data_IF_242716445249
#
_entry.id   IF_242716445249
#
_cell.length_a   1.000
_cell.length_b   1.000
_cell.length_c   1.000
_cell.angle_alpha   90.00
_cell.angle_beta   90.00
_cell.angle_gamma   90.00
#
_symmetry.space_group_name_H-M   'P 1'
#
loop_
_entity.id
_entity.type
_entity.pdbx_description
1 polymer ?
#
# COMPACT_ATOMS: atom_id res chain seq x y z
N UNK A 1 -3.84 -10.78 -27.02
CA UNK A 1 -5.01 -11.10 -26.06
C UNK A 1 -5.04 -10.04 -24.89
N UNK A 2 -6.34 -10.26 -24.22
CA UNK A 2 -6.90 -8.60 -22.97
C UNK A 2 -6.10 -9.23 -21.82
N UNK A 3 -5.38 -7.94 -20.87
CA UNK A 3 -4.64 -7.95 -19.52
C UNK A 3 -5.96 -8.08 -18.56
N UNK A 4 -5.26 -9.82 -18.17
CA UNK A 4 -6.04 -10.51 -17.58
C UNK A 4 -5.64 -10.17 -15.73
N UNK A 5 -6.92 -9.77 -14.88
CA UNK A 5 -6.51 -9.61 -13.65
C UNK A 5 -7.12 -10.95 -12.95
N UNK A 6 -6.72 -11.11 -12.15
CA UNK A 6 -6.77 -12.36 -10.69
C UNK A 6 -7.10 -11.88 -9.38
N UNK A 7 -8.11 -11.68 -8.62
CA UNK A 7 -8.66 -11.52 -7.57
C UNK A 7 -8.44 -12.73 -6.69
N UNK A 8 -7.21 -12.44 -6.14
CA UNK A 8 -6.69 -13.02 -5.11
C UNK A 8 -7.16 -13.14 -3.55
N UNK A 9 -6.61 -14.62 -2.85
CA UNK A 9 -7.04 -14.01 -1.37
C UNK A 9 -5.80 -14.63 -0.59
N UNK A 10 -4.76 -13.69 -0.21
CA UNK A 10 -3.70 -14.12 0.28
C UNK A 10 -3.29 -13.55 2.03
N UNK A 11 -4.31 -13.26 2.41
CA UNK A 11 -4.58 -13.12 3.93
C UNK A 11 -5.92 -13.76 4.32
N UNK A 12 -6.75 -12.89 5.15
CA UNK A 12 -7.99 -13.84 5.84
C UNK A 12 -8.99 -14.15 4.53
N UNK A 13 -9.67 -14.70 5.00
CA UNK A 13 -11.24 -15.16 4.47
C UNK A 13 -12.05 -14.11 4.30
N UNK A 14 -12.63 -13.99 3.71
CA UNK A 14 -14.06 -12.98 3.57
C UNK A 14 -14.66 -12.92 4.75
N UNK A 15 -15.04 -11.87 4.95
CA UNK A 15 -16.15 -11.77 6.30
C UNK A 15 -17.34 -12.56 5.89
N UNK A 16 -18.05 -12.49 4.68
CA UNK A 16 -19.59 -12.67 4.63
C UNK A 16 -19.79 -12.49 3.35
N UNK A 17 -21.00 -13.11 2.29
CA UNK A 17 -20.99 -12.56 0.86
C UNK A 17 -21.14 -11.25 0.38
N UNK A 18 -21.67 -10.42 1.63
CA UNK A 18 -21.16 -9.26 0.96
C UNK A 18 -19.76 -8.32 0.52
N UNK A 19 -19.27 -8.66 1.80
CA UNK A 19 -17.68 -8.45 1.29
C UNK A 19 -16.93 -9.09 -0.10
N UNK A 20 -17.38 -10.41 0.00
CA UNK A 20 -17.35 -11.30 -1.47
C UNK A 20 -17.52 -10.34 -2.55
N UNK A 21 -19.16 -9.98 -2.30
CA UNK A 21 -19.71 -9.49 -3.99
C UNK A 21 -19.14 -8.23 -4.10
N UNK A 22 -18.97 -7.41 -2.85
CA UNK A 22 -18.07 -6.22 -3.29
C UNK A 22 -16.73 -6.20 -3.41
N UNK A 23 -16.14 -7.01 -3.30
CA UNK A 23 -14.77 -7.47 -4.01
C UNK A 23 -14.54 -7.73 -5.51
N UNK A 24 -15.56 -8.79 -5.72
CA UNK A 24 -15.94 -8.94 -7.10
C UNK A 24 -16.68 -7.72 -7.68
N UNK A 25 -17.58 -7.12 -7.05
CA UNK A 25 -18.44 -5.84 -8.44
C UNK A 25 -16.62 -4.55 -8.24
N UNK A 26 -15.95 -4.61 -7.02
CA UNK A 26 -14.89 -3.82 -7.69
C UNK A 26 -14.13 -3.96 -9.12
N UNK A 27 -13.96 -5.66 -8.55
CA UNK A 27 -12.70 -6.12 -9.51
C UNK A 27 -13.31 -6.11 -11.08
N UNK A 28 -14.48 -6.13 -11.17
CA UNK A 28 -15.20 -6.19 -12.43
C UNK A 28 -15.61 -4.46 -12.93
N UNK A 29 -15.45 -3.62 -11.97
CA UNK A 29 -15.66 -2.46 -12.69
C UNK A 29 -14.27 -2.21 -13.37
N UNK A 30 -13.20 -2.75 -12.11
CA UNK A 30 -11.69 -1.78 -12.79
C UNK A 30 -11.51 -2.31 -13.84
N UNK A 31 -11.88 -3.95 -13.93
CA UNK A 31 -11.79 -4.57 -15.68
C UNK A 31 -12.46 -3.68 -16.72
N UNK A 32 -13.53 -3.50 -16.34
CA UNK A 32 -14.30 -2.98 -17.41
C UNK A 32 -14.04 -1.70 -17.80
N UNK A 33 -13.59 -0.65 -17.30
CA UNK A 33 -12.85 0.52 -16.97
C UNK A 33 -11.77 0.33 -17.66
N UNK A 34 -10.47 -0.60 -17.43
CA UNK A 34 -9.41 -1.16 -18.22
C UNK A 34 -9.45 -1.47 -19.23
N UNK A 35 -10.69 -2.45 -20.08
CA UNK A 35 -10.33 -3.35 -20.74
C UNK A 35 -10.34 -4.93 -20.39
N UNK A 36 -9.93 -5.21 -19.31
CA UNK A 36 -9.34 -6.56 -18.96
C UNK A 36 -10.31 -7.54 -18.90
N UNK A 37 -9.87 -8.32 -18.54
CA UNK A 37 -10.92 -9.70 -17.80
C UNK A 37 -10.66 -10.24 -16.58
N UNK A 38 -11.67 -10.82 -15.79
CA UNK A 38 -11.39 -11.01 -14.00
C UNK A 38 -11.29 -12.55 -14.13
N UNK A 39 -10.77 -13.22 -13.25
CA UNK A 39 -10.44 -14.46 -12.68
C UNK A 39 -10.37 -14.38 -11.06
N UNK A 40 -11.63 -14.66 -10.49
CA UNK A 40 -11.99 -14.54 -9.14
C UNK A 40 -11.12 -16.20 -8.32
N UNK A 41 -10.25 -16.15 -7.23
CA UNK A 41 -9.62 -16.84 -6.66
C UNK A 41 -11.07 -17.55 -5.79
N UNK A 42 -10.98 -19.22 -6.12
CA UNK A 42 -11.92 -19.77 -5.51
C UNK A 42 -11.99 -19.72 -3.72
N UNK A 43 -11.37 -19.69 -3.07
CA UNK A 43 -10.99 -18.82 -1.70
C UNK A 43 -12.02 -18.12 -1.56
N UNK A 44 -12.07 -17.36 -2.45
CA UNK A 44 -13.30 -15.83 -1.78
C UNK A 44 -14.83 -16.70 -1.94
N UNK A 45 -14.74 -17.83 -2.03
CA UNK A 45 -16.14 -18.56 -1.93
C UNK A 45 -16.20 -19.25 -0.40
N UNK A 46 -14.85 -19.15 0.65
CA UNK A 46 -14.34 -19.88 1.59
C UNK A 46 -14.68 -18.74 2.81
N UNK A 47 -15.80 -18.72 2.97
CA UNK A 47 -16.87 -17.62 4.14
C UNK A 47 -16.86 -17.96 5.48
N UNK A 48 -15.66 -17.91 6.46
CA UNK A 48 -15.63 -18.52 7.14
C UNK A 48 -15.73 -17.20 8.62
N UNK A 49 -16.26 -16.23 8.22
CA UNK A 49 -16.33 -15.34 9.63
C UNK A 49 -15.13 -14.35 9.67
N UNK A 50 -15.42 -13.25 10.82
CA UNK A 50 -14.43 -12.09 10.92
C UNK A 50 -12.84 -13.06 11.45
N UNK A 51 -12.34 -12.49 10.91
CA UNK A 51 -10.81 -12.89 10.93
C UNK A 51 -10.09 -13.94 10.50
N UNK A 52 -11.37 -15.00 10.00
CA UNK A 52 -10.89 -16.21 9.98
C UNK A 52 -9.63 -16.56 8.91
N UNK A 53 -8.71 -17.55 8.96
CA UNK A 53 -7.35 -17.96 8.89
C UNK A 53 -7.68 -19.18 7.80
N UNK A 54 -7.30 -18.47 6.45
CA UNK A 54 -7.69 -19.47 5.33
C UNK A 54 -6.26 -20.44 5.69
N UNK A 55 -5.31 -21.83 5.33
CA UNK A 55 -4.62 -22.60 5.50
C UNK A 55 -3.03 -22.26 4.50
N UNK A 56 -2.50 -21.80 5.08
CA UNK A 56 -0.99 -21.39 4.13
C UNK A 56 -0.93 -22.01 2.99
N UNK A 57 -1.08 -23.46 2.71
CA UNK A 57 -1.23 -24.48 1.54
C UNK A 57 -1.94 -24.09 0.51
N UNK A 58 -3.40 -23.22 1.06
CA UNK A 58 -4.06 -23.26 0.17
C UNK A 58 -3.60 -21.67 -0.45
N UNK A 59 -3.64 -20.76 0.49
CA UNK A 59 -3.59 -19.33 -0.18
C UNK A 59 -2.24 -19.60 -1.15
N UNK A 60 -1.01 -20.34 -0.49
CA UNK A 60 0.26 -20.78 -1.43
C UNK A 60 0.01 -21.07 -2.64
N UNK A 61 -0.91 -22.13 -2.91
CA UNK A 61 -1.44 -22.49 -4.04
C UNK A 61 -2.11 -21.40 -5.31
N UNK A 62 -3.28 -20.86 -4.34
CA UNK A 62 -3.99 -19.50 -4.93
C UNK A 62 -2.61 -18.72 -5.53
N UNK A 63 -2.16 -18.31 -4.74
CA UNK A 63 -0.54 -16.99 -5.10
C UNK A 63 0.20 -17.59 -6.71
N UNK A 64 0.35 -19.04 -6.32
CA UNK A 64 0.84 -20.07 -7.48
C UNK A 64 0.23 -19.75 -8.86
N UNK A 65 -1.33 -19.63 -8.64
CA UNK A 65 -2.06 -19.49 -9.66
C UNK A 65 -2.14 -17.73 -10.41
N UNK A 66 -2.16 -16.67 -9.00
CA UNK A 66 -2.67 -15.31 -9.15
C UNK A 66 -1.05 -15.02 -10.16
N UNK A 67 -0.08 -15.24 -9.88
CA UNK A 67 1.11 -15.32 -10.64
C UNK A 67 1.37 -15.41 -11.88
N UNK A 68 0.13 -16.52 -12.78
CA UNK A 68 0.46 -16.55 -13.71
C UNK A 68 -0.25 -15.09 -14.63
N UNK A 69 -1.21 -14.39 -14.07
CA UNK A 69 -2.07 -13.86 -14.88
C UNK A 69 -1.19 -12.04 -14.48
N UNK A 70 -1.64 -11.05 -15.68
CA UNK A 70 -1.12 -9.62 -15.87
C UNK A 70 -0.72 -8.71 -14.22
N UNK A 71 -2.18 -9.22 -13.85
CA UNK A 71 -2.79 -8.42 -12.49
C UNK A 71 -2.96 -9.03 -11.69
N UNK A 72 -2.53 -8.87 -10.23
CA UNK A 72 -3.22 -9.47 -8.96
C UNK A 72 -3.41 -8.55 -8.17
N UNK A 73 -4.57 -8.35 -7.68
CA UNK A 73 -5.36 -8.34 -6.62
C UNK A 73 -5.64 -8.94 -5.40
N UNK A 74 -4.81 -8.38 -4.31
CA UNK A 74 -5.66 -9.36 -2.81
C UNK A 74 -6.09 -8.20 -2.31
N UNK A 75 -7.74 -9.40 -2.48
CA UNK A 75 -9.06 -8.82 -2.19
C UNK A 75 -9.28 -8.09 -0.66
N UNK A 76 -8.10 -8.67 0.05
CA UNK A 76 -8.48 -8.32 0.93
C UNK A 76 -7.09 -8.51 2.05
N UNK A 77 -6.93 -7.72 3.17
CA UNK A 77 -5.71 -7.82 4.48
C UNK A 77 -6.25 -8.80 5.33
N UNK A 78 -5.26 -8.62 6.77
CA UNK A 78 -5.77 -9.25 7.54
C UNK A 78 -4.64 -9.78 8.26
N UNK A 79 -3.96 -11.10 8.06
CA UNK A 79 -2.62 -11.43 8.21
C UNK A 79 -2.77 -12.63 7.33
N UNK A 80 -1.40 -13.39 7.26
CA UNK A 80 -0.61 -13.93 6.34
C UNK A 80 0.04 -13.81 5.46
N UNK A 81 -0.32 -13.19 4.58
CA UNK A 81 0.54 -12.71 3.48
C UNK A 81 2.04 -12.98 3.40
N UNK A 82 2.75 -12.65 4.75
CA UNK A 82 4.28 -12.55 5.33
C UNK A 82 4.27 -14.14 4.99
N UNK A 83 3.65 -15.28 5.42
CA UNK A 83 3.92 -16.44 4.92
C UNK A 83 4.04 -16.83 3.47
N UNK A 84 3.12 -16.29 2.88
CA UNK A 84 3.66 -16.22 1.25
C UNK A 84 4.57 -15.98 0.41
N UNK A 85 5.48 -15.85 1.25
CA UNK A 85 7.08 -14.64 1.03
C UNK A 85 8.07 -15.94 -0.01
N UNK A 86 8.17 -17.15 0.98
CA UNK A 86 9.34 -18.21 0.84
C UNK A 86 8.88 -19.00 -0.98
N UNK A 87 7.30 -18.70 -1.00
CA UNK A 87 6.51 -19.21 -2.49
C UNK A 87 6.88 -17.88 -3.19
N UNK A 88 6.36 -16.72 -3.05
CA UNK A 88 6.84 -15.91 -3.97
C UNK A 88 8.21 -15.70 -4.49
N UNK A 89 9.39 -15.21 -3.30
CA UNK A 89 10.45 -15.52 -3.61
C UNK A 89 10.96 -16.87 -4.90
N UNK A 90 10.46 -17.79 -3.81
CA UNK A 90 10.64 -18.69 -5.04
C UNK A 90 10.03 -19.16 -6.41
N UNK A 91 9.32 -18.13 -6.84
CA UNK A 91 8.34 -18.61 -8.22
C UNK A 91 9.48 -17.92 -9.09
N UNK A 92 9.26 -19.13 -10.16
CA UNK A 92 9.76 -18.79 -11.47
C UNK A 92 8.77 -18.47 -12.52
N UNK A 93 8.55 -17.14 -12.97
CA UNK A 93 7.82 -16.64 -13.68
C UNK A 93 8.51 -15.98 -15.02
N UNK A 94 8.31 -15.85 -16.28
CA UNK A 94 8.50 -15.01 -17.34
C UNK A 94 8.35 -13.50 -17.14
N UNK A 95 7.14 -13.32 -16.86
CA UNK A 95 6.83 -11.72 -16.81
C UNK A 95 6.78 -11.00 -15.33
N UNK A 96 6.91 -10.12 -15.13
CA UNK A 96 6.05 -9.79 -13.55
C UNK A 96 5.06 -8.71 -13.37
N UNK A 97 3.89 -9.77 -12.73
CA UNK A 97 2.41 -9.07 -12.70
C UNK A 97 2.33 -7.53 -12.12
N UNK A 98 1.36 -7.03 -12.13
CA UNK A 98 1.50 -6.19 -11.55
C UNK A 98 0.43 -6.56 -10.16
N UNK A 99 0.67 -6.17 -9.10
CA UNK A 99 0.40 -6.06 -7.83
C UNK A 99 -0.44 -4.83 -7.46
N UNK A 100 -1.60 -4.94 -6.74
CA UNK A 100 -2.90 -4.21 -6.08
C UNK A 100 -3.16 -4.39 -4.93
N UNK A 101 -3.36 -3.96 -3.72
CA UNK A 101 -3.58 -4.01 -2.38
C UNK A 101 -3.26 -3.36 -1.45
N UNK A 102 -3.30 -3.37 -0.19
CA UNK A 102 -2.94 -2.30 1.09
C UNK A 102 -2.71 -3.76 2.40
N UNK A 103 -2.33 -2.87 3.40
CA UNK A 103 -2.55 -3.62 4.78
C UNK A 103 -1.56 -4.73 4.49
N UNK A 104 -1.85 -5.71 5.06
CA UNK A 104 -0.79 -7.07 5.55
C UNK A 104 -0.63 -7.60 3.75
N UNK A 105 -1.02 -6.47 3.20
CA UNK A 105 -0.45 -7.12 1.17
C UNK A 105 1.05 -6.22 1.29
N UNK A 106 1.38 -5.81 2.30
CA UNK A 106 3.01 -4.44 2.56
C UNK A 106 3.56 -5.63 2.17
N UNK A 107 3.67 -6.67 2.59
CA UNK A 107 4.89 -8.09 2.93
C UNK A 107 4.61 -8.42 1.32
N UNK A 108 4.12 -8.68 0.61
CA UNK A 108 3.93 -9.05 -1.00
C UNK A 108 4.61 -7.69 -1.47
N UNK A 109 4.23 -6.71 -1.70
CA UNK A 109 5.00 -5.32 -1.88
C UNK A 109 5.81 -5.40 -1.65
N UNK A 110 6.42 -5.79 -0.50
CA UNK A 110 8.26 -5.51 -0.16
C UNK A 110 8.75 -6.64 -1.00
N UNK A 111 8.32 -8.14 -0.90
CA UNK A 111 8.57 -9.22 -1.48
C UNK A 111 8.74 -8.74 -3.60
N UNK A 112 7.97 -8.29 -3.81
CA UNK A 112 7.40 -7.79 -5.85
C UNK A 112 8.82 -7.11 -5.38
N UNK A 113 9.36 -5.81 -4.57
CA UNK A 113 10.54 -5.52 -4.71
C UNK A 113 11.79 -5.86 -4.59
N UNK A 114 11.64 -6.58 -3.88
CA UNK A 114 13.14 -8.26 -3.85
C UNK A 114 13.37 -9.17 -5.18
N UNK A 115 12.12 -8.74 -5.94
CA UNK A 115 11.87 -9.89 -6.92
C UNK A 115 12.27 -8.56 -8.58
N UNK A 116 12.38 -7.18 -8.05
CA UNK A 116 12.33 -6.44 -9.41
C UNK A 116 11.14 -6.05 -9.95
N UNK A 117 10.23 -6.17 -9.23
CA UNK A 117 9.40 -5.99 -9.78
C UNK A 117 8.37 -5.23 -9.64
N UNK A 118 8.30 -4.10 -10.37
CA UNK A 118 8.33 -2.52 -9.94
C UNK A 118 6.40 -2.41 -10.10
N UNK A 119 5.70 -2.44 -10.85
CA UNK A 119 4.45 -2.01 -10.83
C UNK A 119 3.82 -2.56 -10.02
N UNK A 120 3.08 -1.70 -8.92
CA UNK A 120 2.27 -1.60 -7.52
C UNK A 120 1.63 -1.01 -7.30
N UNK A 121 0.39 -1.36 -6.64
CA UNK A 121 -0.77 -0.23 -5.93
C UNK A 121 -0.42 -0.19 -4.85
N UNK A 122 -1.05 0.13 -3.82
CA UNK A 122 -0.97 0.73 -2.04
C UNK A 122 -2.23 1.30 -2.68
N UNK A 123 -3.44 0.51 -2.27
CA UNK A 123 -5.12 0.68 -2.44
C UNK A 123 -6.05 -0.03 -2.49
N UNK A 124 -6.98 0.19 -1.61
CA UNK A 124 -8.12 -0.88 -1.29
C UNK A 124 -9.24 -1.02 -2.54
N UNK A 125 -10.08 -2.11 -2.30
CA UNK A 125 -11.14 -1.87 -3.37
C UNK A 125 -11.79 -0.45 -2.90
N UNK A 126 -12.69 0.26 -4.05
CA UNK A 126 -13.97 1.24 -3.98
C UNK A 126 -14.72 0.59 -3.34
N UNK A 127 -15.42 0.90 -2.15
CA UNK A 127 -16.30 0.16 -1.61
C UNK A 127 -17.57 0.96 -2.83
N UNK A 128 -18.36 0.34 -2.70
CA UNK A 128 -19.90 1.24 -3.23
C UNK A 128 -20.05 2.83 -3.36
N UNK A 129 -20.46 3.66 -3.82
CA UNK A 129 -20.21 5.09 -3.38
C UNK A 129 -19.27 5.36 -3.63
N UNK A 130 -17.98 5.00 -3.70
CA UNK A 130 -16.43 5.68 -4.07
C UNK A 130 -15.67 5.40 -5.27
N UNK A 131 -16.80 4.57 -5.65
CA UNK A 131 -16.09 4.78 -7.63
C UNK A 131 -15.56 6.50 -7.82
N UNK A 132 -16.60 6.96 -8.01
CA UNK A 132 -16.42 8.45 -8.21
C UNK A 132 -15.85 9.37 -7.39
N UNK A 133 -15.45 9.04 -5.76
CA UNK A 133 -14.81 9.10 -4.92
C UNK A 133 -13.07 9.33 -5.36
N UNK A 134 -12.59 9.59 -4.10
CA UNK A 134 -10.94 10.07 -4.23
C UNK A 134 -10.56 8.47 -4.26
N UNK A 135 -10.68 7.58 -4.30
CA UNK A 135 -10.34 5.98 -3.82
C UNK A 135 -10.90 5.69 -5.71
N UNK A 136 -11.76 5.54 -6.00
CA UNK A 136 -11.95 5.15 -7.40
C UNK A 136 -11.12 6.29 -8.24
N UNK A 137 -11.22 7.48 -8.33
CA UNK A 137 -10.29 8.36 -9.18
C UNK A 137 -8.91 7.87 -9.36
N UNK A 138 -8.44 8.23 -8.01
CA UNK A 138 -7.02 7.61 -7.78
C UNK A 138 -6.64 6.63 -8.11
N UNK A 139 -7.47 5.50 -8.07
CA UNK A 139 -6.66 3.79 -8.52
C UNK A 139 -6.85 3.83 -9.95
N UNK A 140 -7.65 4.48 -10.62
CA UNK A 140 -7.72 4.63 -12.26
C UNK A 140 -6.37 5.51 -12.70
N UNK A 141 -6.31 6.46 -11.96
CA UNK A 141 -4.62 7.41 -12.35
C UNK A 141 -3.96 6.52 -12.49
N UNK A 142 -3.18 5.75 -10.82
CA UNK A 142 -2.55 4.83 -10.64
C UNK A 142 -2.56 3.59 -11.88
N UNK A 143 -3.86 3.11 -12.68
CA UNK A 143 -3.44 2.16 -13.05
C UNK A 143 -3.17 2.41 -14.78
N UNK A 144 -4.15 3.71 -15.39
CA UNK A 144 -3.61 4.50 -16.40
C UNK A 144 -2.20 4.72 -16.44
N UNK A 145 -1.47 5.01 -15.17
CA UNK A 145 0.21 5.99 -15.24
C UNK A 145 0.14 7.00 -15.43
N UNK A 146 -1.02 7.88 -15.04
CA UNK A 146 -1.50 9.26 -15.06
C UNK A 146 -0.34 10.09 -13.49
N UNK A 147 -0.19 11.61 -13.40
CA UNK A 147 0.35 12.08 -12.38
C UNK A 147 -1.04 12.24 -11.73
N UNK A 148 -0.61 11.79 -10.10
CA UNK A 148 -1.46 12.63 -9.47
C UNK A 148 -0.64 13.81 -8.60
N UNK A 149 -1.27 14.76 -7.95
CA UNK A 149 -1.00 16.15 -7.30
C UNK A 149 -2.00 16.21 -6.33
N UNK A 150 -1.44 16.17 -5.09
CA UNK A 150 -2.03 16.57 -3.89
C UNK A 150 -1.40 17.63 -2.89
N UNK A 151 -2.52 19.01 -2.51
CA UNK A 151 -1.98 19.85 -1.91
C UNK A 151 -2.81 20.60 -1.18
N UNK A 152 -2.97 21.39 -0.37
CA UNK A 152 -3.80 21.97 0.66
C UNK A 152 -4.99 22.49 0.47
N UNK A 153 -5.07 22.86 -0.52
CA UNK A 153 -6.23 23.25 -0.98
C UNK A 153 -7.27 22.10 -1.75
N UNK A 154 -6.86 21.02 -1.75
CA UNK A 154 -7.37 19.74 -1.97
C UNK A 154 -7.66 18.91 -0.68
N UNK A 155 -6.73 18.96 -0.39
CA UNK A 155 -6.87 17.94 1.30
C UNK A 155 -6.37 18.60 2.23
N UNK A 156 -7.76 19.53 2.98
CA UNK A 156 -7.47 20.00 3.91
C UNK A 156 -7.29 19.37 5.25
N UNK A 157 -7.35 17.96 5.61
CA UNK A 157 -7.11 17.75 6.62
C UNK A 157 -5.53 16.85 7.22
N UNK A 158 -4.85 16.92 5.70
CA UNK A 158 -3.19 16.84 6.31
C UNK A 158 -2.61 18.11 7.20
N UNK A 159 -1.51 17.60 7.58
CA UNK A 159 -0.33 18.53 8.75
C UNK A 159 0.84 18.85 7.67
N UNK A 160 1.58 19.88 8.14
CA UNK A 160 2.73 19.84 8.02
C UNK A 160 3.38 19.60 9.36
N UNK A 161 4.46 18.54 9.67
CA UNK A 161 4.88 17.71 10.72
C UNK A 161 6.24 18.39 11.05
N UNK A 162 7.01 18.30 9.84
CA UNK A 162 8.76 18.89 9.30
C UNK A 162 8.49 19.85 7.92
N UNK A 163 9.15 20.74 8.07
CA UNK A 163 9.57 21.56 6.86
C UNK A 163 10.72 21.23 6.10
N UNK A 164 10.77 21.09 4.67
CA UNK A 164 11.33 21.04 3.91
C UNK A 164 10.92 20.29 2.64
N UNK A 165 11.87 19.72 1.61
CA UNK A 165 11.64 19.32 0.90
C UNK A 165 12.45 18.03 0.24
N UNK A 166 11.32 17.36 -0.73
CA UNK A 166 12.42 15.50 -0.42
C UNK A 166 12.03 15.07 -2.16
N UNK A 167 12.75 14.64 -2.78
CA UNK A 167 12.41 13.80 -4.18
C UNK A 167 13.04 12.74 -3.99
N UNK A 168 12.16 11.65 -4.04
CA UNK A 168 12.63 10.20 -3.91
C UNK A 168 11.53 9.38 -5.07
N UNK A 169 11.41 8.26 -4.82
CA UNK A 169 10.61 7.21 -5.23
C UNK A 169 9.63 6.77 -4.33
N UNK A 170 7.93 7.06 -4.42
CA UNK A 170 7.29 6.75 -3.41
C UNK A 170 7.50 4.97 -3.05
N UNK A 171 6.99 5.06 -1.72
CA UNK A 171 6.94 3.62 -0.95
C UNK A 171 5.72 4.16 -0.05
N UNK A 172 4.44 3.44 -0.22
CA UNK A 172 3.00 3.02 0.38
C UNK A 172 3.73 1.81 1.62
N UNK A 173 2.88 1.90 2.79
CA UNK A 173 3.07 0.86 3.47
C UNK A 173 1.76 0.70 4.94
N UNK A 174 1.54 -0.20 5.25
CA UNK A 174 1.24 -0.29 6.49
C UNK A 174 2.61 -0.46 7.43
N UNK A 175 2.42 0.07 8.28
CA UNK A 175 3.37 0.68 8.95
C UNK A 175 4.25 -0.88 10.08
N UNK A 176 3.29 -1.76 11.01
CA UNK A 176 3.39 -2.37 11.78
C UNK A 176 3.76 -3.81 10.10
N UNK A 177 3.27 -4.45 9.54
CA UNK A 177 3.81 -5.03 8.92
C UNK A 177 5.55 -4.57 7.75
N UNK A 178 5.32 -3.73 7.53
CA UNK A 178 6.96 -3.02 6.90
C UNK A 178 7.77 -3.72 8.09
N UNK A 179 7.71 -2.65 9.33
CA UNK A 179 8.17 -3.27 10.75
C UNK A 179 8.77 -4.29 10.86
N UNK A 180 7.70 -5.61 10.83
CA UNK A 180 7.66 -7.02 10.81
C UNK A 180 8.95 -7.89 9.96
N UNK A 181 8.93 -6.82 8.62
CA UNK A 181 9.85 -7.54 7.73
C UNK A 181 11.54 -7.17 8.28
N UNK A 182 12.26 -6.34 9.41
CA UNK A 182 13.05 -5.86 9.74
C UNK A 182 13.66 -7.47 10.07
N UNK A 183 15.16 -7.81 9.48
CA UNK A 183 15.64 -8.76 9.64
C UNK A 183 15.76 -10.08 8.72
N UNK A 184 14.50 -9.36 7.65
CA UNK A 184 14.40 -11.02 6.96
C UNK A 184 15.01 -10.29 5.64
N UNK A 185 15.12 -11.46 5.16
CA UNK A 185 15.50 -10.81 3.33
C UNK A 185 14.84 -10.88 2.13
N UNK A 186 13.45 -10.13 3.19
CA UNK A 186 11.79 -9.67 2.35
C UNK A 186 12.09 -8.42 2.92
N UNK A 187 13.31 -7.61 3.73
CA UNK A 187 13.16 -6.04 4.00
C UNK A 187 13.31 -5.35 3.26
N UNK A 188 12.77 -4.52 1.85
CA UNK A 188 12.93 -3.52 0.94
C UNK A 188 14.30 -2.43 1.35
N UNK A 189 14.68 -2.65 0.60
CA UNK A 189 15.27 -1.36 0.75
C UNK A 189 15.06 0.31 0.03
N UNK A 190 15.25 0.80 1.47
CA UNK A 190 13.82 2.44 1.33
C UNK A 190 15.25 3.43 1.00
N UNK A 191 16.30 3.23 0.85
CA UNK A 191 17.28 4.38 0.49
C UNK A 191 16.68 5.03 -0.42
N UNK A 192 16.73 6.47 -0.41
CA UNK A 192 16.04 7.31 -1.96
C UNK A 192 14.60 7.45 -1.92
N UNK A 193 13.98 6.32 -0.87
CA UNK A 193 12.67 6.81 -0.81
C UNK A 193 11.64 8.09 -0.48
N UNK A 194 10.31 8.35 -0.52
CA UNK A 194 9.50 8.79 -0.11
C UNK A 194 8.45 7.86 0.91
N UNK A 195 8.52 7.62 2.13
CA UNK A 195 8.22 6.82 2.77
C UNK A 195 6.68 6.97 2.80
N UNK A 196 5.67 6.65 2.54
CA UNK A 196 4.45 6.67 3.00
C UNK A 196 3.61 5.32 4.10
N UNK A 197 3.68 5.68 5.50
CA UNK A 197 2.73 5.25 6.33
C UNK A 197 1.56 5.21 6.92
N UNK A 198 0.51 4.30 6.87
CA UNK A 198 -0.25 4.25 7.56
C UNK A 198 -0.25 2.75 8.90
N UNK A 199 -1.71 2.66 9.54
CA UNK A 199 -2.20 1.74 10.32
C UNK A 199 -3.11 1.92 10.70
N UNK A 200 -3.61 0.98 11.28
CA UNK A 200 -5.24 0.66 11.84
C UNK A 200 -5.09 -0.20 12.87
N UNK A 201 -5.88 0.68 14.35
CA UNK A 201 -5.81 0.13 15.34
C UNK A 201 -5.02 0.24 16.39
N UNK A 202 -4.21 1.02 15.44
CA UNK A 202 -2.34 0.89 16.31
C UNK A 202 -2.25 1.62 17.62
N UNK A 203 -2.14 1.43 19.08
CA UNK A 203 -1.57 2.41 19.68
C UNK A 203 -1.12 3.40 19.70
N UNK A 204 -0.45 4.69 19.59
CA UNK A 204 0.50 5.62 19.11
C UNK A 204 2.23 5.00 19.69
N UNK A 205 2.63 4.87 20.98
CA UNK A 205 3.49 3.75 21.48
C UNK A 205 4.67 3.06 20.25
N UNK A 206 2.82 2.25 19.30
CA UNK A 206 3.44 1.24 18.72
C UNK A 206 3.96 1.79 17.57
N UNK A 207 3.10 2.89 16.91
CA UNK A 207 4.04 3.98 16.11
C UNK A 207 5.35 4.05 16.47
N UNK A 208 5.62 4.65 17.40
CA UNK A 208 6.96 5.26 17.84
C UNK A 208 8.03 3.55 17.67
N UNK A 209 7.55 2.56 18.08
CA UNK A 209 8.14 1.47 18.41
C UNK A 209 8.65 1.03 16.86
N UNK A 210 7.30 0.77 16.01
CA UNK A 210 8.02 0.29 14.72
C UNK A 210 8.93 1.49 14.09
N UNK A 211 9.10 2.80 14.29
CA UNK A 211 9.87 3.98 13.36
C UNK A 211 11.14 3.37 14.26
N UNK A 212 11.08 3.07 15.70
CA UNK A 212 12.69 2.75 15.89
C UNK A 212 12.68 1.56 15.31
N UNK A 213 12.21 0.57 15.28
CA UNK A 213 12.73 -0.47 14.78
C UNK A 213 12.96 -0.69 13.90
N UNK A 214 12.16 0.38 12.86
CA UNK A 214 12.73 0.61 11.16
C UNK A 214 14.32 1.35 11.04
N UNK A 215 14.61 2.17 12.20
CA UNK A 215 15.30 2.66 11.89
C UNK A 215 16.69 2.56 12.83
N UNK A 216 16.89 1.83 13.95
CA UNK A 216 17.52 0.65 14.58
C UNK A 216 18.39 -0.31 13.48
N UNK A 217 17.33 -0.80 12.48
CA UNK A 217 17.72 -1.99 11.44
C UNK A 217 18.30 -1.20 10.66
N UNK A 218 18.04 0.58 10.59
CA UNK A 218 18.90 1.10 9.26
C UNK A 218 18.25 0.76 8.18
N UNK A 219 16.83 0.62 8.09
CA UNK A 219 15.84 0.43 7.04
C UNK A 219 15.24 2.09 6.83
N UNK A 220 15.69 3.15 7.58
CA UNK A 220 15.35 4.61 7.36
C UNK A 220 16.54 5.49 7.01
N UNK A 221 17.60 4.49 6.53
CA UNK A 221 18.86 5.14 6.19
C UNK A 221 18.38 5.74 4.71
N UNK A 222 18.88 7.38 4.75
CA UNK A 222 18.44 7.81 3.32
C UNK A 222 17.55 8.12 2.76
N UNK A 223 16.06 7.49 3.63
CA UNK A 223 15.00 8.04 3.18
C UNK A 223 14.62 9.68 2.77
N UNK A 224 14.06 10.28 1.78
CA UNK A 224 13.79 11.95 1.90
C UNK A 224 12.53 12.46 1.89
N UNK A 225 11.81 11.44 2.67
CA UNK A 225 10.67 12.36 3.02
C UNK A 225 9.69 10.93 3.87
N UNK A 226 8.65 11.92 4.37
CA UNK A 226 7.39 10.94 5.56
C UNK A 226 6.51 10.96 4.73
N UNK A 227 5.26 10.74 4.81
CA UNK A 227 4.10 10.76 4.29
C UNK A 227 3.04 10.05 5.41
N UNK A 228 2.73 10.47 6.49
CA UNK A 228 1.76 10.09 7.33
C UNK A 228 0.20 9.81 6.65
N UNK A 229 -0.27 8.71 6.86
CA UNK A 229 -1.76 8.42 6.02
C UNK A 229 -2.65 8.16 7.79
N UNK A 230 -3.50 7.39 7.20
CA UNK A 230 -4.16 6.88 8.39
C UNK A 230 -3.69 6.75 9.94
N UNK A 231 -2.89 6.83 10.51
CA UNK A 231 -2.98 6.01 11.92
C UNK A 231 -3.97 6.04 12.85
N UNK A 232 -4.93 4.91 12.65
CA UNK A 232 -5.87 4.62 13.36
C UNK A 232 -5.74 4.47 14.92
N UNK A 233 -5.88 4.72 16.37
CA UNK A 233 -5.90 4.28 16.95
C UNK A 233 -7.21 3.75 18.03
N UNK A 234 -7.25 3.21 18.98
CA UNK A 234 -8.10 2.89 20.12
C UNK A 234 -8.21 3.47 20.87
N UNK A 235 -9.05 4.65 21.19
CA UNK A 235 -8.86 5.34 22.81
C UNK A 235 -8.87 4.34 23.53
N UNK A 236 -7.50 5.47 24.00
CA UNK A 236 -7.11 4.81 25.30
C UNK A 236 -7.05 5.43 26.18
N UNK A 237 -7.90 5.85 27.21
CA UNK A 237 -7.96 7.39 28.62
C UNK A 237 -6.60 6.79 28.85
N UNK A 238 -6.12 5.77 29.39
CA UNK A 238 -4.36 5.56 30.35
C UNK A 238 -3.48 5.94 29.79
N UNK A 239 -3.33 6.33 28.52
CA UNK A 239 -2.26 6.47 26.99
C UNK A 239 -2.05 8.36 27.35
N UNK A 240 -0.80 8.37 28.43
CA UNK A 240 -0.83 10.03 28.13
C UNK A 240 0.75 10.58 27.42
N UNK A 241 1.13 9.72 26.58
CA UNK A 241 2.17 10.10 25.50
C UNK A 241 1.55 10.59 24.80
N UNK A 242 2.44 10.83 23.23
CA UNK A 242 2.56 11.44 22.08
C UNK A 242 1.85 11.45 21.57
N UNK A 243 0.95 11.66 20.63
CA UNK A 243 0.15 11.55 19.28
C UNK A 243 0.69 10.93 18.16
N UNK A 244 0.06 10.13 17.46
CA UNK A 244 0.52 9.95 16.00
C UNK A 244 1.43 11.32 15.35
N UNK A 245 1.01 12.57 15.25
CA UNK A 245 1.49 13.75 14.58
C UNK A 245 2.68 14.16 15.47
N UNK A 246 2.47 14.22 16.69
CA UNK A 246 3.83 14.06 17.53
C UNK A 246 4.72 13.40 17.52
N UNK A 247 4.47 12.31 16.71
CA UNK A 247 5.84 10.98 16.99
C UNK A 247 5.95 11.11 15.81
N UNK A 248 5.53 11.48 14.42
CA UNK A 248 5.95 12.01 12.84
C UNK A 248 6.64 13.21 12.67
N UNK A 249 6.44 14.11 14.05
CA UNK A 249 7.28 15.63 14.07
C UNK A 249 8.25 15.31 14.38
N UNK A 250 8.73 14.43 15.80
CA UNK A 250 10.09 14.00 16.36
C UNK A 250 10.34 13.30 15.21
N UNK A 251 10.33 12.50 14.38
CA UNK A 251 10.81 11.85 13.36
C UNK A 251 11.61 11.98 11.97
N UNK A 252 10.30 13.34 11.32
CA UNK A 252 10.96 14.40 10.72
C UNK A 252 12.17 14.84 11.17
N UNK A 253 12.37 15.60 12.51
CA UNK A 253 13.04 16.60 12.87
C UNK A 253 14.13 15.53 13.27
N UNK A 254 13.80 14.55 13.37
CA UNK A 254 15.43 13.32 13.47
C UNK A 254 16.18 13.23 12.11
N UNK A 255 15.35 12.49 11.20
CA UNK A 255 15.55 12.33 10.28
C UNK A 255 15.85 13.20 9.14
N UNK A 256 15.50 14.50 9.27
CA UNK A 256 15.91 15.69 8.28
C UNK A 256 15.26 15.82 7.60
N UNK A 257 13.89 15.37 7.13
CA UNK A 257 13.47 14.93 6.16
C UNK A 257 12.07 16.11 6.55
N UNK A 258 11.41 16.40 4.88
CA UNK A 258 10.11 16.73 4.98
C UNK A 258 8.56 15.65 5.42
N UNK A 259 7.52 16.37 6.18
CA UNK A 259 7.02 15.46 6.86
C UNK A 259 5.82 15.37 6.93
N UNK A 260 4.84 15.10 6.51
CA UNK A 260 3.42 15.43 6.42
C UNK A 260 2.30 14.21 7.34
N UNK A 261 1.84 14.77 7.46
CA UNK A 261 0.55 13.38 8.63
C UNK A 261 -0.83 13.82 8.12
N UNK A 262 -1.77 12.89 8.39
CA UNK A 262 -2.80 12.57 7.62
C UNK A 262 -3.23 12.67 6.51
N UNK A 263 -2.91 12.50 5.47
CA UNK A 263 -3.18 11.96 3.89
C UNK A 263 -4.18 10.74 4.30
N UNK A 264 -5.38 11.49 3.45
CA UNK A 264 -6.35 10.36 3.79
C UNK A 264 -6.21 8.74 2.27
N UNK A 265 -5.19 8.32 2.79
CA UNK A 265 -4.62 6.95 2.23
C UNK A 265 -4.67 5.96 3.47
N UNK A 266 -4.88 4.52 3.14
CA UNK A 266 -5.02 3.16 4.07
C UNK A 266 -6.49 2.73 4.85
N UNK A 267 -6.52 3.19 5.53
CA UNK A 267 -7.85 2.33 6.46
C UNK A 267 -8.82 3.51 6.91
N UNK A 268 -9.13 4.18 6.13
CA UNK A 268 -9.99 5.13 5.60
C UNK A 268 -11.27 4.97 4.78
N UNK A 269 -12.64 5.29 5.12
CA UNK A 269 -13.67 5.17 3.84
C UNK A 269 -13.24 6.38 2.41
N UNK A 270 -13.17 6.33 1.56
CA UNK A 270 -12.64 6.86 0.77
C UNK A 270 -10.87 7.50 0.16
N UNK A 271 -10.41 6.39 0.41
CA UNK A 271 -8.63 6.28 0.59
C UNK A 271 -8.02 6.47 -0.07
N UNK A 272 -7.19 7.36 -0.84
CA UNK A 272 -6.43 7.59 -1.97
C UNK A 272 -5.78 6.58 -2.25
N UNK A 273 -5.69 5.79 -3.13
CA UNK A 273 -4.42 4.67 -4.17
C UNK A 273 -3.44 5.31 -4.44
N UNK A 274 -2.22 5.07 -3.40
CA UNK A 274 -0.83 4.92 -4.30
C UNK A 274 0.10 4.19 -4.91
N UNK A 275 0.68 4.85 -6.02
CA UNK A 275 1.40 4.11 -6.70
C UNK A 275 2.93 3.99 -6.31
N UNK A 276 3.20 2.52 -6.32
CA UNK A 276 5.06 2.13 -6.00
C UNK A 276 6.05 2.69 -6.58
N UNK A 277 7.41 3.38 -6.49
CA UNK A 277 8.54 3.47 -7.39
C UNK A 277 8.04 4.52 -8.39
N UNK A 278 6.88 5.21 -7.95
CA UNK A 278 6.71 6.67 -9.14
C UNK A 278 7.82 8.00 -8.11
N UNK A 279 8.35 8.41 -9.19
CA UNK A 279 9.13 9.51 -9.06
C UNK A 279 8.34 10.64 -8.11
N UNK A 280 8.17 10.95 -7.18
CA UNK A 280 7.50 12.44 -6.28
C UNK A 280 8.47 13.26 -5.55
N UNK A 281 7.86 14.16 -5.59
CA UNK A 281 8.01 15.27 -4.72
C UNK A 281 7.24 16.02 -3.92
N UNK A 282 7.73 15.55 -2.70
CA UNK A 282 7.28 16.26 -1.25
C UNK A 282 7.58 17.53 -1.07
N UNK A 283 6.83 18.57 -0.46
CA UNK A 283 7.29 20.39 -0.34
C UNK A 283 6.02 20.30 0.94
N UNK A 284 7.10 20.98 1.80
CA UNK A 284 5.99 21.60 3.19
C UNK A 284 6.65 22.68 3.88
N UNK A 285 6.23 23.43 4.35
CA UNK A 285 6.93 25.16 4.34
C UNK A 285 6.17 25.79 5.55
N UNK A 286 6.53 26.62 6.08
CA UNK A 286 6.23 27.25 7.12
C UNK A 286 5.00 27.70 7.67
N UNK A 287 4.21 28.21 6.73
CA UNK A 287 3.07 28.62 6.66
C UNK A 287 2.00 27.80 6.20
N UNK A 288 1.95 26.40 6.15
CA UNK A 288 1.36 25.41 6.30
C UNK A 288 1.24 24.75 5.08
N UNK A 289 1.47 25.51 3.95
CA UNK A 289 1.65 24.91 2.43
C UNK A 289 2.84 23.88 2.37
N UNK A 290 1.85 22.83 1.75
CA UNK A 290 2.13 21.78 1.51
C UNK A 290 1.95 21.58 0.01
N UNK A 291 2.49 20.41 -0.70
CA UNK A 291 1.95 19.55 -2.25
C UNK A 291 2.99 18.27 -2.53
N UNK A 292 2.24 17.25 -2.70
CA UNK A 292 2.76 15.96 -3.07
C UNK A 292 2.70 15.99 -5.02
N UNK A 293 4.05 15.64 -5.52
CA UNK A 293 3.67 15.69 -6.75
C UNK A 293 4.38 14.08 -7.35
N UNK A 294 3.02 13.65 -7.69
CA UNK A 294 3.82 11.72 -8.11
C UNK A 294 3.26 11.91 -9.63
N UNK A 295 5.03 11.72 -10.14
CA UNK A 295 5.04 11.75 -11.48
C UNK A 295 4.55 10.38 -12.50
N UNK A 296 3.98 10.86 -13.62
CA UNK A 296 3.10 9.74 -14.26
C UNK A 296 4.41 8.51 -14.45
N UNK A 297 3.90 7.50 -14.78
CA UNK A 297 4.83 6.16 -15.38
C UNK A 297 5.71 6.57 -16.23
N UNK A 298 7.05 6.49 -15.58
CA UNK A 298 7.92 5.94 -17.05
C UNK A 298 7.14 4.82 -18.43
N UNK A 299 6.67 5.40 -19.37
CA UNK A 299 6.29 4.38 -20.45
C UNK A 299 7.34 3.45 -20.31
N UNK A 300 7.48 2.26 -19.77
CA UNK A 300 8.63 1.32 -19.93
C UNK A 300 7.70 0.89 -21.64
N UNK A 301 8.43 0.75 -22.67
CA UNK A 301 8.48 0.28 -24.10
C UNK A 301 8.14 -1.41 -23.67
N UNK A 302 7.01 -1.63 -23.67
CA UNK A 302 6.51 -3.35 -23.72
C UNK A 302 7.15 -3.43 -24.99
N UNK A 303 8.27 -3.67 -25.35
CA UNK A 303 9.07 -4.36 -26.11
C UNK A 303 8.23 -5.34 -26.45
N UNK A 304 7.40 -5.70 -27.35
CA UNK A 304 6.92 -7.17 -27.94
C UNK A 304 7.95 -8.04 -27.99
N UNK A 305 8.01 -9.14 -27.13
CA UNK A 305 9.12 -10.21 -27.57
C UNK A 305 8.35 -10.80 -28.87
N UNK A 306 8.36 -10.48 -30.10
CA UNK A 306 8.48 -11.34 -31.17
C UNK A 306 9.28 -12.63 -31.03
#
# INVERSE_FOLDING_TARGET
MSTSLYLACPAFAMNGPLERQNNIDCATWVAQEMGWSVTVSPLLSRLMGNGAWLPLKDRAADLRVALRHDVIWGCRGGYGSIELLPTLLAAKIKHAPMLMGYSDITALHAGFQIRGWFERIYGRPPAPGFRDGRTGTSLLACLRGEPLTFDCHLQAGVRVQHIGSGRGRLFPACLSVLASLCGTAAMPDLNGCILAIEDVKIHPFLVATHLNQLYLSGALRGIRGIIGGSLTHLEDHDYWGPSPDEILAEWGTRLKVPTLSRLPFGHVPDALALPYNRDTLITAERNGQWNIVIKAANKVAHKAAG
#
